data_IF_230383460708
#
_entry.id   IF_230383460708
#
_cell.length_a   1.000
_cell.length_b   1.000
_cell.length_c   1.000
_cell.angle_alpha   90.00
_cell.angle_beta   90.00
_cell.angle_gamma   90.00
#
_symmetry.space_group_name_H-M   'P 1'
#
loop_
_entity.id
_entity.type
_entity.pdbx_description
1 polymer ?
#
# COMPACT_ATOMS: atom_id res chain seq x y z
N UNK A 1 4.04 4.07 -9.56
CA UNK A 1 4.72 5.63 -9.40
C UNK A 1 4.38 5.98 -7.87
N UNK A 2 5.39 5.93 -7.48
CA UNK A 2 5.35 6.26 -5.90
C UNK A 2 5.17 7.47 -5.41
N UNK A 3 3.92 8.04 -4.63
CA UNK A 3 3.27 9.33 -4.35
C UNK A 3 3.28 9.38 -3.07
N UNK A 4 3.60 10.63 -2.52
CA UNK A 4 3.50 10.94 -0.63
C UNK A 4 2.36 12.01 -0.83
N UNK A 5 1.81 11.73 -1.52
CA UNK A 5 0.43 12.97 -1.53
C UNK A 5 -0.15 12.95 -2.62
N UNK A 6 -2.08 13.06 -2.18
CA UNK A 6 -3.26 13.00 -3.34
C UNK A 6 -2.92 13.81 -4.29
N UNK A 7 -2.03 15.04 -4.59
CA UNK A 7 -2.10 16.10 -5.63
C UNK A 7 -0.94 15.21 -6.53
N UNK A 8 0.08 14.59 -6.22
CA UNK A 8 1.13 13.61 -6.98
C UNK A 8 0.47 12.42 -7.54
N UNK A 9 -0.65 11.66 -6.60
CA UNK A 9 -1.30 10.42 -6.81
C UNK A 9 -2.16 10.53 -7.84
N UNK A 10 -3.00 12.00 -8.02
CA UNK A 10 -3.65 11.79 -9.23
C UNK A 10 -2.99 12.70 -10.33
N UNK A 11 -1.79 13.13 -10.17
CA UNK A 11 -0.65 13.93 -11.10
C UNK A 11 -0.50 12.55 -12.12
N UNK A 12 0.03 11.59 -11.39
CA UNK A 12 0.69 10.69 -11.81
C UNK A 12 -0.59 9.47 -12.54
N UNK A 13 -1.47 9.47 -11.68
CA UNK A 13 -2.44 9.07 -12.52
C UNK A 13 -3.09 9.48 -14.16
N UNK A 14 -3.13 10.89 -14.11
CA UNK A 14 -3.75 11.62 -15.00
C UNK A 14 -2.64 11.39 -16.31
N UNK A 15 -0.91 11.42 -15.82
CA UNK A 15 -0.06 10.98 -17.04
C UNK A 15 -0.25 9.72 -17.43
N UNK A 16 -0.86 9.08 -16.96
CA UNK A 16 -1.03 7.41 -17.46
C UNK A 16 -0.57 6.15 -16.66
N UNK A 17 0.06 6.70 -15.30
CA UNK A 17 0.33 5.40 -14.46
C UNK A 17 -0.64 4.35 -14.46
N UNK A 18 -0.24 3.20 -14.57
CA UNK A 18 -0.99 1.71 -14.01
C UNK A 18 -1.07 1.48 -13.12
N UNK A 19 -0.41 1.90 -12.16
CA UNK A 19 0.04 1.70 -10.42
C UNK A 19 0.65 2.79 -9.92
N UNK A 20 -0.43 3.01 -8.41
CA UNK A 20 0.03 4.02 -7.76
C UNK A 20 0.43 3.97 -6.56
N UNK A 21 1.28 3.79 -6.04
CA UNK A 21 2.00 3.93 -4.67
C UNK A 21 1.82 4.52 -4.04
N UNK A 22 1.57 4.77 -2.68
CA UNK A 22 0.82 5.69 -1.71
C UNK A 22 1.76 5.54 -0.57
N UNK A 23 2.73 5.73 -0.20
CA UNK A 23 4.08 5.91 0.24
C UNK A 23 3.71 6.41 1.60
N UNK A 24 3.94 5.66 2.71
CA UNK A 24 4.03 6.44 4.26
C UNK A 24 2.62 7.45 4.86
N UNK A 25 1.56 7.22 4.09
CA UNK A 25 0.45 8.14 4.36
C UNK A 25 -0.38 7.39 5.82
N UNK A 26 -0.63 8.45 6.21
CA UNK A 26 -1.63 7.53 8.02
C UNK A 26 -2.68 7.15 7.33
N UNK A 27 -3.79 6.07 7.91
CA UNK A 27 -4.64 5.20 7.00
C UNK A 27 -5.75 6.19 6.74
N UNK A 28 -6.02 7.37 7.48
CA UNK A 28 -7.32 8.24 7.34
C UNK A 28 -7.15 8.15 5.86
N UNK A 29 -6.01 9.38 5.88
CA UNK A 29 -5.35 9.76 4.20
C UNK A 29 -5.11 8.86 2.96
N UNK A 30 -4.73 7.87 3.43
CA UNK A 30 -4.77 7.03 2.65
C UNK A 30 -5.78 6.56 1.59
N UNK A 31 -6.83 6.04 2.92
CA UNK A 31 -8.08 5.91 2.07
C UNK A 31 -8.87 7.21 1.72
N UNK A 32 -8.78 8.64 2.25
CA UNK A 32 -9.13 9.59 1.47
C UNK A 32 -8.78 9.77 -0.30
N UNK A 33 -7.47 9.44 -0.30
CA UNK A 33 -6.03 9.42 -1.67
C UNK A 33 -6.73 8.79 -2.39
N UNK A 34 -6.88 7.27 -1.95
CA UNK A 34 -7.51 5.87 -2.75
C UNK A 34 -8.76 5.92 -3.54
N UNK A 35 -9.71 6.76 -2.35
CA UNK A 35 -10.70 7.01 -3.51
C UNK A 35 -11.47 7.75 -3.95
N UNK A 36 -10.51 9.35 -3.83
CA UNK A 36 -10.30 10.14 -4.70
C UNK A 36 -9.50 9.42 -6.59
N UNK A 37 -8.19 8.90 -6.06
CA UNK A 37 -7.48 8.20 -7.51
C UNK A 37 -8.68 7.18 -8.30
N UNK A 38 -8.86 6.33 -7.44
CA UNK A 38 -10.13 5.53 -7.94
C UNK A 38 -11.50 6.13 -8.72
N UNK A 39 -11.81 6.90 -8.00
CA UNK A 39 -12.91 8.07 -8.52
C UNK A 39 -12.70 8.85 -10.11
N UNK A 40 -11.44 9.30 -9.95
CA UNK A 40 -11.14 10.02 -10.97
C UNK A 40 -9.97 8.68 -12.17
N UNK A 41 -9.90 7.76 -11.81
CA UNK A 41 -9.04 6.83 -12.86
C UNK A 41 -9.36 5.24 -12.32
N UNK A 42 -10.66 4.68 -12.22
CA UNK A 42 -11.14 3.39 -11.97
C UNK A 42 -10.36 2.58 -12.58
N UNK A 43 -9.18 2.05 -13.16
CA UNK A 43 -9.03 1.34 -14.11
C UNK A 43 -7.07 1.44 -13.19
N UNK A 44 -6.52 2.20 -12.56
CA UNK A 44 -4.96 2.44 -12.01
C UNK A 44 -5.13 1.64 -10.14
N UNK A 45 -4.52 0.34 -10.48
CA UNK A 45 -4.16 -0.27 -9.33
C UNK A 45 -3.47 0.95 -8.51
N UNK A 46 -3.99 0.89 -6.59
CA UNK A 46 -3.66 1.78 -5.75
C UNK A 46 -2.40 0.86 -4.54
N UNK A 47 -1.83 0.52 -4.42
CA UNK A 47 -0.79 0.19 -3.70
C UNK A 47 -0.74 0.83 -2.01
N UNK A 48 -0.50 0.38 -1.16
CA UNK A 48 -0.31 0.99 0.18
C UNK A 48 1.06 0.22 0.90
N UNK A 49 2.03 1.74 0.91
CA UNK A 49 2.91 0.71 1.23
C UNK A 49 3.69 2.53 2.79
N UNK A 50 4.82 1.67 3.59
CA UNK A 50 5.46 2.64 4.64
C UNK A 50 4.77 2.06 5.69
N UNK A 51 6.05 1.41 6.35
CA UNK A 51 5.73 1.05 8.03
C UNK A 51 4.10 0.05 8.11
N UNK A 52 3.90 -0.22 7.51
CA UNK A 52 3.08 -1.47 7.92
C UNK A 52 3.11 -2.83 8.40
N UNK A 53 2.64 -2.69 9.23
CA UNK A 53 2.96 -4.10 10.08
C UNK A 53 1.57 -4.87 10.26
N UNK A 54 1.94 -6.10 10.81
CA UNK A 54 0.53 -7.22 11.02
C UNK A 54 -0.78 -6.54 11.84
N UNK A 55 -0.10 -5.81 12.84
CA UNK A 55 -1.18 -5.23 14.28
C UNK A 55 -2.02 -4.04 13.65
N UNK A 56 -1.27 -2.99 12.61
CA UNK A 56 -1.60 -1.73 11.63
C UNK A 56 -2.45 -2.85 10.93
N UNK A 57 -2.06 -3.95 9.93
CA UNK A 57 -2.49 -4.16 8.49
C UNK A 57 -4.08 -3.71 8.49
N UNK A 58 -5.15 -4.49 9.82
CA UNK A 58 -6.50 -4.08 9.19
C UNK A 58 -6.92 -2.42 8.66
N UNK A 59 -5.97 -1.53 9.39
CA UNK A 59 -6.23 -0.28 9.62
C UNK A 59 -6.17 0.47 8.17
N UNK A 60 -5.19 -0.46 7.19
CA UNK A 60 -5.11 0.18 5.62
C UNK A 60 -5.57 -0.71 4.43
N UNK A 61 -6.48 -1.96 4.99
CA UNK A 61 -7.62 -2.43 4.01
C UNK A 61 -8.66 -1.71 3.71
N UNK A 62 -9.08 -1.67 2.74
CA UNK A 62 -10.19 -0.97 2.14
C UNK A 62 -11.02 -1.30 0.82
N UNK A 63 -11.70 -0.91 0.32
CA UNK A 63 -12.05 -1.02 -0.69
C UNK A 63 -11.69 -0.31 -2.29
N UNK A 64 -10.76 0.78 -1.42
CA UNK A 64 -10.13 1.20 -3.01
C UNK A 64 -8.30 0.97 -2.86
N UNK A 65 -8.41 -0.14 -1.87
CA UNK A 65 -6.67 -0.71 -1.69
C UNK A 65 -6.47 -2.21 -2.20
N UNK A 66 -5.86 -2.37 -3.52
CA UNK A 66 -5.54 -2.97 -4.17
C UNK A 66 -4.49 -4.25 -3.65
N UNK A 67 -3.41 -3.76 -3.81
CA UNK A 67 -1.97 -4.08 -2.82
C UNK A 67 -1.50 -3.42 -1.76
N UNK A 68 -1.39 -4.28 -1.02
CA UNK A 68 -0.53 -3.62 0.60
C UNK A 68 1.12 -4.37 0.84
N UNK A 69 1.76 -3.92 0.79
CA UNK A 69 3.01 -4.09 0.54
C UNK A 69 3.79 -3.58 1.75
N UNK A 70 4.47 -5.13 3.13
CA UNK A 70 4.76 -5.30 4.34
C UNK A 70 6.09 -5.74 4.14
N UNK A 71 7.11 -4.38 4.35
CA UNK A 71 9.24 -5.13 4.41
C UNK A 71 8.86 -5.86 5.46
N UNK A 72 8.01 -5.73 6.72
CA UNK A 72 8.21 -6.70 7.64
C UNK A 72 8.38 -8.06 7.46
N UNK A 73 7.94 -8.41 6.13
CA UNK A 73 7.49 -10.35 5.64
C UNK A 73 9.24 -10.64 5.19
N UNK A 74 10.17 -9.86 4.85
CA UNK A 74 11.55 -9.76 4.51
C UNK A 74 12.33 -9.02 5.17
N UNK A 75 12.64 -8.15 5.70
CA UNK A 75 13.67 -7.49 6.73
C UNK A 75 13.34 -7.90 8.15
N UNK A 76 12.50 -8.55 8.73
CA UNK A 76 12.12 -8.45 9.89
C UNK A 76 11.38 -9.55 10.37
N UNK A 77 11.40 -11.18 9.12
CA UNK A 77 10.43 -12.00 9.44
C UNK A 77 11.21 -13.20 10.36
N UNK A 78 10.96 -13.60 11.38
CA UNK A 78 11.86 -14.53 12.14
C UNK A 78 11.81 -15.61 11.52
N UNK A 79 13.09 -16.56 11.65
CA UNK A 79 13.43 -17.68 11.33
C UNK A 79 13.04 -18.73 11.66
N UNK A 80 11.86 -19.90 10.96
CA UNK A 80 11.19 -20.92 11.85
C UNK A 80 12.02 -21.79 12.34
N UNK A 81 11.99 -22.66 13.23
CA UNK A 81 13.08 -23.15 14.22
C UNK A 81 12.73 -25.20 13.56
N UNK A 82 14.02 -25.52 13.03
CA UNK A 82 14.00 -26.71 12.50
C UNK A 82 14.84 -28.06 13.50
N UNK A 83 14.29 -28.88 13.41
CA UNK A 83 14.86 -29.53 14.72
C UNK A 83 14.79 -31.37 13.29
N UNK A 84 15.96 -32.06 13.03
CA UNK A 84 16.03 -33.15 12.59
C UNK A 84 16.11 -34.25 13.65
N UNK A 85 15.44 -35.24 13.59
CA UNK A 85 15.38 -36.56 14.74
C UNK A 85 16.00 -37.66 14.53
N UNK A 86 16.98 -38.46 14.51
CA UNK A 86 17.24 -39.71 14.27
C UNK A 86 16.18 -40.98 15.15
#
# INVERSE_FOLDING_TARGET
>A
VECSSVAEALAAAGAGADIILLDNLAPKELHAAAAQVKAAHPGVTVEASGGIVLGTLPQFLGPHIDVVSMGCLTHSAPALDFALRV
#
